data_IF_006509955552
#
_entry.id   IF_006509955552
#
_cell.length_a   1.000
_cell.length_b   1.000
_cell.length_c   1.000
_cell.angle_alpha   90.00
_cell.angle_beta   90.00
_cell.angle_gamma   90.00
#
_symmetry.space_group_name_H-M   'P 1'
#
loop_
_entity.id
_entity.type
_entity.pdbx_description
1 polymer ?
#
# COMPACT_ATOMS: atom_id res chain seq x y z
N UNK A 1 34.87 37.94 -32.10
CA UNK A 1 34.85 37.70 -33.74
C UNK A 1 34.66 35.67 -33.08
N UNK A 2 33.10 35.24 -33.07
CA UNK A 2 32.67 34.63 -32.93
C UNK A 2 32.24 33.91 -34.26
N UNK A 3 33.19 32.92 -34.82
CA UNK A 3 32.59 32.33 -36.38
C UNK A 3 31.34 31.78 -35.87
N UNK A 4 30.07 31.87 -36.90
CA UNK A 4 29.15 31.04 -36.35
C UNK A 4 29.38 30.07 -38.10
N UNK A 5 29.89 28.44 -37.44
CA UNK A 5 29.68 28.05 -38.73
C UNK A 5 28.67 27.52 -39.30
N UNK A 6 27.96 28.05 -39.73
CA UNK A 6 26.22 28.09 -40.29
C UNK A 6 26.90 27.13 -41.42
N UNK A 7 26.54 25.91 -41.44
CA UNK A 7 26.30 25.08 -42.65
C UNK A 7 25.22 25.39 -43.14
N UNK A 8 25.14 25.68 -44.66
CA UNK A 8 24.09 26.19 -45.42
C UNK A 8 23.65 25.16 -46.16
N UNK A 9 23.62 23.84 -45.53
CA UNK A 9 22.84 22.51 -46.06
C UNK A 9 21.28 22.72 -45.54
N UNK A 10 20.67 22.63 -46.98
CA UNK A 10 19.16 22.57 -46.81
C UNK A 10 19.13 20.98 -46.32
N UNK A 11 17.91 21.02 -45.55
CA UNK A 11 17.53 19.49 -44.72
C UNK A 11 17.01 18.68 -46.01
N UNK A 12 17.39 17.69 -46.22
CA UNK A 12 17.53 16.62 -47.68
C UNK A 12 16.25 15.91 -47.50
N UNK A 13 15.53 15.32 -48.16
CA UNK A 13 14.40 14.80 -48.48
C UNK A 13 14.55 13.44 -47.19
N UNK A 14 15.49 12.34 -47.73
CA UNK A 14 16.05 11.57 -47.06
C UNK A 14 16.08 11.70 -45.44
N UNK A 15 16.42 12.86 -45.07
CA UNK A 15 16.89 12.85 -43.76
C UNK A 15 15.02 13.38 -43.09
N UNK A 16 14.24 13.73 -43.59
CA UNK A 16 13.19 14.19 -43.31
C UNK A 16 12.51 12.55 -42.83
N UNK A 17 12.76 12.02 -44.13
CA UNK A 17 12.10 10.58 -44.38
C UNK A 17 12.26 9.43 -43.03
N UNK A 18 13.37 10.05 -42.72
CA UNK A 18 14.02 9.05 -41.08
C UNK A 18 14.02 10.17 -40.47
N UNK A 19 13.57 11.10 -39.97
CA UNK A 19 13.37 11.63 -39.02
C UNK A 19 11.66 10.97 -38.46
N UNK A 20 10.98 11.12 -39.67
CA UNK A 20 9.37 11.02 -39.41
C UNK A 20 9.53 9.62 -39.10
N UNK A 21 10.27 8.42 -39.52
CA UNK A 21 10.01 7.01 -39.38
C UNK A 21 10.71 6.77 -37.55
N UNK A 22 11.40 7.56 -37.08
CA UNK A 22 11.98 7.81 -35.94
C UNK A 22 11.01 8.11 -34.97
N UNK A 23 10.19 9.34 -35.16
CA UNK A 23 8.96 10.23 -34.79
C UNK A 23 8.46 8.78 -34.34
N UNK A 24 7.64 8.18 -35.30
CA UNK A 24 6.71 7.27 -35.63
C UNK A 24 7.58 6.03 -34.50
N UNK A 25 8.18 5.46 -34.58
CA UNK A 25 8.44 4.40 -33.95
C UNK A 25 8.38 4.93 -32.29
N UNK A 26 9.41 6.19 -31.85
CA UNK A 26 9.37 6.34 -30.59
C UNK A 26 7.79 6.87 -30.31
N UNK A 27 6.96 7.40 -30.72
CA UNK A 27 5.63 6.99 -29.93
C UNK A 27 5.04 5.90 -30.28
N UNK A 28 5.07 4.82 -31.05
CA UNK A 28 4.40 3.54 -30.70
C UNK A 28 5.23 3.23 -29.53
N UNK A 29 6.36 3.27 -29.14
CA UNK A 29 7.55 2.93 -27.83
C UNK A 29 6.48 3.13 -26.65
N UNK A 30 6.50 5.15 -26.67
CA UNK A 30 5.81 5.10 -25.47
C UNK A 30 4.98 4.94 -25.07
N UNK A 31 3.77 4.22 -26.42
CA UNK A 31 2.40 4.06 -25.99
C UNK A 31 2.09 2.89 -25.29
N UNK A 32 3.20 1.79 -25.79
CA UNK A 32 3.50 0.36 -25.30
C UNK A 32 3.68 0.53 -24.07
N UNK A 33 3.83 1.64 -23.69
CA UNK A 33 4.38 1.58 -22.16
C UNK A 33 2.78 2.44 -20.94
N UNK A 34 2.20 2.61 -21.68
CA UNK A 34 1.03 3.11 -21.10
C UNK A 34 0.26 1.76 -19.77
N UNK A 35 -0.05 1.20 -20.61
CA UNK A 35 -0.87 -0.16 -19.90
C UNK A 35 0.10 -0.66 -18.63
N UNK A 36 1.47 -1.17 -18.75
CA UNK A 36 2.55 -1.43 -17.96
C UNK A 36 2.22 -0.67 -16.58
N UNK A 37 2.29 0.55 -16.88
CA UNK A 37 2.57 2.18 -15.82
C UNK A 37 1.03 2.05 -15.29
N UNK A 38 0.20 1.89 -15.92
CA UNK A 38 -1.15 2.08 -15.16
C UNK A 38 -1.62 0.95 -14.37
N UNK A 39 -0.62 -0.67 -14.29
CA UNK A 39 -0.65 -1.91 -13.70
C UNK A 39 -0.27 -1.38 -12.30
N UNK A 40 1.32 -0.82 -13.12
CA UNK A 40 1.91 -0.96 -11.57
C UNK A 40 1.95 0.73 -10.49
N UNK A 41 1.30 1.80 -10.82
CA UNK A 41 0.94 2.84 -10.00
C UNK A 41 -0.28 2.59 -9.24
N UNK A 42 -1.40 1.13 -9.91
CA UNK A 42 -2.73 1.05 -9.24
C UNK A 42 -2.41 -0.09 -7.76
N UNK A 43 -1.32 -0.41 -8.83
CA UNK A 43 -0.42 -1.73 -7.07
C UNK A 43 0.28 -1.09 -6.44
N UNK A 44 0.71 -0.23 -6.75
CA UNK A 44 1.66 1.00 -5.55
C UNK A 44 0.77 1.54 -4.52
N UNK A 45 -0.77 2.16 -5.10
CA UNK A 45 -1.28 2.65 -4.75
C UNK A 45 -1.89 1.64 -3.65
N UNK A 46 -2.35 0.78 -3.95
CA UNK A 46 -3.41 -0.04 -3.11
C UNK A 46 -2.57 -0.68 -2.08
N UNK A 47 -1.15 -1.23 -2.59
CA UNK A 47 -0.25 -1.60 -1.22
C UNK A 47 0.26 -0.32 -0.62
N UNK A 48 0.42 1.32 -0.91
CA UNK A 48 0.73 1.93 0.23
C UNK A 48 -0.58 2.51 1.12
N UNK A 49 -1.66 2.61 0.52
CA UNK A 49 -2.44 2.40 1.60
C UNK A 49 -3.22 1.47 2.47
N UNK A 50 -3.07 0.00 2.10
CA UNK A 50 -2.91 -0.76 2.77
C UNK A 50 -1.73 -1.04 4.22
N UNK A 51 -0.50 -0.31 3.67
CA UNK A 51 0.43 -0.54 4.73
C UNK A 51 0.03 0.27 5.29
N UNK A 52 -0.69 1.85 5.08
CA UNK A 52 -0.89 2.54 6.22
C UNK A 52 -2.06 2.12 7.06
N UNK A 53 -3.01 1.34 6.65
CA UNK A 53 -3.98 0.65 7.56
C UNK A 53 -3.38 -0.54 8.69
N UNK A 54 -2.63 -1.19 7.87
CA UNK A 54 -2.12 -2.20 8.78
C UNK A 54 -1.03 -1.54 10.05
N UNK A 55 -0.57 -0.22 9.53
CA UNK A 55 0.53 0.26 10.98
C UNK A 55 -0.50 0.87 11.92
N UNK A 56 -1.38 1.80 11.27
CA UNK A 56 -2.61 1.91 12.22
C UNK A 56 -3.37 0.63 13.33
N UNK A 57 -3.50 0.11 12.54
CA UNK A 57 -4.41 -1.33 13.49
C UNK A 57 -3.72 -2.21 14.05
N UNK A 58 -2.00 -2.27 13.89
CA UNK A 58 -1.08 -2.46 14.46
C UNK A 58 -1.00 -1.34 16.19
N UNK A 59 -0.50 -0.28 15.72
CA UNK A 59 -0.61 0.67 16.70
C UNK A 59 -1.80 0.83 17.84
N UNK A 60 -3.10 0.73 17.16
CA UNK A 60 -4.32 0.88 17.90
C UNK A 60 -4.53 -0.51 18.82
N UNK A 61 -3.88 -1.73 18.37
CA UNK A 61 -4.16 -2.46 19.17
C UNK A 61 -3.37 -3.21 20.28
N UNK A 62 -1.44 -2.10 19.71
CA UNK A 62 -0.73 -2.21 20.57
C UNK A 62 -0.78 -1.28 21.68
N UNK A 63 -1.22 -0.04 21.75
CA UNK A 63 -2.19 0.75 22.84
C UNK A 63 -2.70 0.07 23.49
N UNK A 64 -3.86 -0.47 22.97
CA UNK A 64 -4.89 -1.37 23.96
C UNK A 64 -4.43 -2.55 24.70
N UNK A 65 -3.43 -3.23 24.45
CA UNK A 65 -2.90 -3.98 24.75
C UNK A 65 -1.92 -3.63 25.99
N UNK A 66 -1.48 -2.81 25.87
CA UNK A 66 -0.24 -1.85 26.69
C UNK A 66 -0.93 -1.55 27.88
N UNK A 67 -2.30 -1.17 27.26
CA UNK A 67 -3.01 -0.44 28.97
C UNK A 67 -3.10 -1.91 29.57
N UNK A 68 -2.76 -2.07 31.08
CA UNK A 68 -3.89 -2.59 32.23
C UNK A 68 -4.81 -3.15 32.43
N UNK A 69 -5.13 -1.79 32.40
CA UNK A 69 -6.78 -1.30 32.80
C UNK A 69 -7.83 -1.67 31.82
N UNK A 70 -7.30 -2.41 30.66
CA UNK A 70 -8.38 -2.67 29.44
C UNK A 70 -8.31 -4.63 29.46
N UNK A 71 -9.67 -5.04 29.51
CA UNK A 71 -9.71 -6.27 29.47
C UNK A 71 -8.66 -7.50 28.69
N UNK A 72 -8.23 -8.38 28.18
CA UNK A 72 -7.72 -9.75 27.86
C UNK A 72 -8.42 -9.69 26.45
N UNK A 73 -8.38 -9.95 25.40
CA UNK A 73 -9.73 -9.74 24.68
C UNK A 73 -9.38 -11.21 24.02
N UNK A 74 -8.70 -11.91 24.61
CA UNK A 74 -8.89 -13.51 24.72
C UNK A 74 -9.55 -14.10 25.63
N UNK A 75 -10.81 -14.33 25.14
CA UNK A 75 -11.56 -14.69 26.48
C UNK A 75 -11.54 -16.26 26.13
N UNK A 76 -10.81 -16.70 27.35
CA UNK A 76 -10.78 -18.20 28.28
C UNK A 76 -9.48 -19.11 27.05
N UNK A 77 -8.61 -18.02 26.84
CA UNK A 77 -7.30 -18.68 26.39
C UNK A 77 -7.64 -18.94 24.74
N UNK A 78 -8.58 -18.54 24.38
CA UNK A 78 -9.03 -18.57 23.20
C UNK A 78 -8.21 -17.10 21.99
N UNK A 79 -7.61 -16.92 20.83
CA UNK A 79 -7.30 -16.40 20.17
C UNK A 79 -8.09 -15.15 19.81
N UNK A 80 -8.17 -14.38 20.14
CA UNK A 80 -9.27 -12.92 19.32
C UNK A 80 -9.05 -12.94 17.73
N UNK A 81 -9.76 -13.05 16.77
CA UNK A 81 -9.90 -13.22 15.13
C UNK A 81 -10.90 -12.00 15.41
N UNK A 82 -10.43 -10.74 14.57
CA UNK A 82 -11.71 -10.00 14.33
C UNK A 82 -11.37 -9.56 12.89
N UNK A 83 -12.44 -9.61 11.81
CA UNK A 83 -12.53 -9.40 10.32
C UNK A 83 -12.85 -8.09 10.13
N UNK A 84 -12.63 -6.78 9.69
CA UNK A 84 -13.26 -5.81 9.82
C UNK A 84 -13.06 -5.50 8.35
N UNK A 85 -13.88 -4.74 7.23
CA UNK A 85 -13.59 -4.23 6.18
C UNK A 85 -13.16 -2.71 6.62
N UNK A 86 -12.31 -2.32 5.74
CA UNK A 86 -11.61 -0.80 6.02
C UNK A 86 -11.75 -0.40 4.17
N UNK A 87 -12.79 0.98 4.35
CA UNK A 87 -12.72 1.91 3.31
C UNK A 87 -11.40 2.59 2.51
N UNK A 88 -10.88 2.82 1.26
CA UNK A 88 -9.70 3.93 1.08
C UNK A 88 -10.20 5.14 1.67
N UNK A 89 -11.38 5.50 1.41
CA UNK A 89 -11.80 6.88 1.58
C UNK A 89 -11.27 7.45 3.25
N UNK A 90 -11.19 6.13 4.54
CA UNK A 90 -11.68 6.17 5.60
C UNK A 90 -12.75 6.23 6.24
N UNK A 91 -14.03 6.44 5.50
CA UNK A 91 -15.52 6.52 5.78
C UNK A 91 -15.99 5.08 6.77
N UNK A 92 -16.56 5.55 7.83
CA UNK A 92 -17.70 4.06 8.17
C UNK A 92 -18.42 3.06 7.16
N UNK A 93 -19.08 4.09 5.98
CA UNK A 93 -19.69 2.94 4.67
C UNK A 93 -18.77 3.47 3.37
N UNK A 94 -18.51 2.52 2.30
CA UNK A 94 -18.53 2.72 1.28
C UNK A 94 -18.82 3.94 0.67
N UNK A 95 -17.98 4.51 -0.20
CA UNK A 95 -18.66 5.73 -0.64
C UNK A 95 -18.16 5.12 -2.36
N UNK A 96 -18.84 5.63 -3.32
CA UNK A 96 -18.53 5.49 -4.83
C UNK A 96 -17.00 5.87 -5.06
N UNK A 97 -16.62 4.44 -5.92
CA UNK A 97 -15.66 4.29 -6.36
C UNK A 97 -14.61 4.14 -4.72
N UNK A 98 -14.76 3.57 -3.85
CA UNK A 98 -13.73 3.40 -2.90
C UNK A 98 -13.60 1.85 -3.04
N UNK A 99 -12.18 1.00 -2.84
CA UNK A 99 -11.16 0.24 -2.70
C UNK A 99 -11.97 -0.57 -1.18
N UNK A 100 -12.45 -1.83 -1.10
CA UNK A 100 -12.33 -2.56 -0.03
C UNK A 100 -11.09 -3.03 0.39
N UNK A 101 -10.68 -2.75 1.59
CA UNK A 101 -9.58 -3.22 2.08
C UNK A 101 -10.40 -4.40 3.60
N UNK A 102 -9.90 -5.92 3.26
CA UNK A 102 -10.02 -6.57 4.31
C UNK A 102 -8.89 -7.02 5.26
N UNK A 103 -9.08 -6.10 6.91
CA UNK A 103 -8.02 -6.07 7.74
C UNK A 103 -8.61 -7.02 8.41
N UNK A 104 -7.95 -8.34 8.85
CA UNK A 104 -8.03 -9.59 9.97
C UNK A 104 -7.18 -9.19 10.85
N UNK A 105 -7.45 -8.69 12.16
CA UNK A 105 -6.45 -9.03 13.21
C UNK A 105 -6.43 -10.25 13.97
N UNK A 106 -5.50 -10.54 14.40
CA UNK A 106 -5.24 -12.06 15.50
C UNK A 106 -4.44 -11.76 16.58
N UNK A 107 -5.12 -11.77 17.44
CA UNK A 107 -4.49 -11.76 18.80
C UNK A 107 -4.64 -12.93 19.53
N UNK A 108 -3.42 -12.99 20.02
CA UNK A 108 -3.34 -14.76 20.57
C UNK A 108 -1.91 -14.11 22.12
N UNK A 109 -3.17 -14.92 23.08
CA UNK A 109 -2.68 -14.70 24.62
C UNK A 109 -1.15 -15.51 24.87
N UNK A 110 0.01 -15.66 25.02
CA UNK A 110 1.15 -16.16 25.38
C UNK A 110 0.98 -16.73 26.65
N UNK A 111 -0.23 -16.17 27.25
CA UNK A 111 -0.59 -17.17 28.92
C UNK A 111 0.96 -16.68 29.47
N UNK A 112 2.04 -15.70 29.18
CA UNK A 112 3.27 -14.85 30.29
C UNK A 112 3.27 -13.93 30.16
N UNK A 113 2.35 -13.08 30.33
CA UNK A 113 1.37 -11.27 30.02
C UNK A 113 2.27 -10.72 29.07
N UNK A 114 2.20 -11.22 27.85
CA UNK A 114 2.20 -10.92 26.21
C UNK A 114 0.98 -11.14 25.51
N UNK A 115 1.19 -11.00 24.46
CA UNK A 115 0.12 -10.99 23.43
C UNK A 115 0.90 -11.09 22.28
N UNK A 116 0.54 -11.76 21.42
CA UNK A 116 1.22 -11.63 19.99
C UNK A 116 0.21 -10.88 19.15
N UNK A 117 0.34 -10.08 18.67
CA UNK A 117 -0.89 -9.54 17.52
C UNK A 117 -0.11 -9.25 16.23
N UNK A 118 -1.11 -10.16 15.30
CA UNK A 118 -1.01 -10.01 13.43
C UNK A 118 -2.02 -9.42 13.30
N UNK A 119 -1.89 -8.77 12.27
CA UNK A 119 -2.74 -8.06 11.06
C UNK A 119 -2.28 -8.17 9.94
N UNK A 120 -3.66 -8.63 9.22
CA UNK A 120 -3.35 -8.86 7.89
C UNK A 120 -4.16 -8.24 6.79
N UNK A 121 -3.96 -7.01 5.65
CA UNK A 121 -4.45 -6.91 5.06
C UNK A 121 -4.88 -6.87 3.23
N UNK A 122 -6.08 -7.75 2.98
CA UNK A 122 -5.75 -8.07 1.65
C UNK A 122 -6.89 -6.86 0.93
N UNK A 123 -6.48 -7.07 -0.06
CA UNK A 123 -7.74 -6.00 -0.92
C UNK A 123 -7.85 -6.95 -2.27
N UNK A 124 -9.03 -6.60 -2.98
CA UNK A 124 -9.18 -7.21 -4.49
C UNK A 124 -8.08 -7.30 -5.22
N UNK A 125 -7.96 -8.57 -5.51
CA UNK A 125 -6.60 -8.64 -6.64
C UNK A 125 -5.57 -9.31 -5.97
N UNK A 126 -5.39 -8.99 -4.58
CA UNK A 126 -4.59 -9.64 -3.75
C UNK A 126 -5.34 -10.29 -2.65
N UNK A 127 -5.18 -11.62 -2.52
CA UNK A 127 -5.52 -11.91 -1.52
C UNK A 127 -4.44 -12.66 -0.07
N UNK A 128 -3.40 -12.47 -1.08
CA UNK A 128 -2.43 -12.68 -0.27
C UNK A 128 -2.01 -11.62 0.51
N UNK A 129 -2.16 -10.25 0.32
CA UNK A 129 -1.90 -8.72 1.03
C UNK A 129 -0.67 -9.15 1.59
N UNK A 130 -0.43 -7.96 2.71
CA UNK A 130 0.54 -7.61 3.38
C UNK A 130 0.09 -8.31 5.03
N UNK A 131 0.88 -8.51 5.72
CA UNK A 131 0.75 -8.89 7.00
C UNK A 131 2.09 -9.08 7.87
N UNK A 132 1.84 -8.15 9.18
CA UNK A 132 2.83 -7.78 10.12
C UNK A 132 2.34 -8.94 11.01
N UNK A 133 3.78 -8.49 12.24
CA UNK A 133 3.39 -8.99 13.70
C UNK A 133 4.33 -8.30 14.55
N UNK A 134 3.69 -8.16 15.93
CA UNK A 134 4.09 -7.48 16.94
C UNK A 134 3.80 -8.09 18.15
N UNK A 135 5.16 -8.54 18.93
CA UNK A 135 4.76 -8.84 20.53
C UNK A 135 4.39 -8.04 21.27
N UNK A 136 3.50 -7.67 22.36
CA UNK A 136 2.95 -6.51 23.35
C UNK A 136 2.96 -7.06 24.68
N UNK A 137 3.39 -5.98 25.35
CA UNK A 137 3.57 -6.68 26.71
C UNK A 137 2.43 -5.14 27.65
N UNK A 138 2.03 -5.67 28.49
CA UNK A 138 1.58 -5.23 29.37
C UNK A 138 2.51 -3.76 30.08
N UNK A 139 1.90 -2.23 30.26
CA UNK A 139 2.89 -1.55 31.20
C UNK A 139 2.40 -0.67 31.34
N UNK A 140 2.61 -0.44 33.21
CA UNK A 140 2.12 0.46 33.93
C UNK A 140 2.28 1.67 33.48
N UNK A 141 3.35 2.88 32.56
CA UNK A 141 3.01 4.06 32.28
C UNK A 141 1.40 4.15 31.76
N UNK A 142 1.12 2.95 31.05
CA UNK A 142 -0.40 3.24 29.56
C UNK A 142 -1.17 2.79 30.63
N UNK A 143 -1.37 3.12 31.89
CA UNK A 143 -2.56 2.83 32.72
C UNK A 143 -3.20 4.44 32.73
N UNK A 144 -4.02 4.20 32.23
CA UNK A 144 -5.27 5.51 32.09
C UNK A 144 -6.78 4.77 31.84
#
# INVERSE_FOLDING_TARGET
MYNSISNEKGITLIEVMIAVMLVAVGIMALASLQGPAWNTTSRSDLLGRAGVILHRELETNELRLMNPNLPNPCVGGAPSVVNQPQWASGQAAAQPGDVSYNVLTTIIDNLNGSWLVRVQVTWPGNNLGISETVVVTRQEAFRF
#
